data_IF_028555219027
#
_entry.id   IF_028555219027
#
_cell.length_a   1.000
_cell.length_b   1.000
_cell.length_c   1.000
_cell.angle_alpha   90.00
_cell.angle_beta   90.00
_cell.angle_gamma   90.00
#
_symmetry.space_group_name_H-M   'P 1'
#
loop_
_entity.id
_entity.type
_entity.pdbx_description
1 polymer ?
#
# COMPACT_ATOMS: atom_id res chain seq x y z
N UNK A 1 6.30 -3.45 -0.60
CA UNK A 1 6.58 -4.21 -1.13
C UNK A 1 5.50 -5.07 -1.75
N UNK A 2 5.79 -5.62 -3.01
CA UNK A 2 4.83 -6.32 -3.78
C UNK A 2 4.84 -8.01 -3.85
N UNK A 3 3.75 -8.50 -4.25
CA UNK A 3 3.76 -10.05 -4.01
C UNK A 3 4.42 -10.81 -2.37
N UNK A 4 4.12 -10.20 -1.62
CA UNK A 4 4.86 -10.48 0.17
C UNK A 4 4.18 -11.74 0.81
N UNK A 5 2.99 -12.53 0.03
CA UNK A 5 2.99 -13.76 1.15
C UNK A 5 1.32 -13.62 -0.15
N UNK A 6 0.96 -15.55 -0.14
CA UNK A 6 -0.37 -15.96 -0.72
C UNK A 6 -1.00 -16.49 0.33
N UNK A 7 -2.44 -16.34 0.82
CA UNK A 7 -2.99 -16.77 1.77
C UNK A 7 -3.77 -18.28 0.99
N UNK A 8 -3.53 -20.04 1.27
CA UNK A 8 -4.20 -20.57 0.64
C UNK A 8 -5.39 -21.03 1.36
N UNK A 9 -6.41 -21.37 0.94
CA UNK A 9 -7.83 -21.67 0.91
C UNK A 9 -8.05 -22.23 2.54
N UNK A 10 -6.85 -22.96 3.37
CA UNK A 10 -6.81 -23.30 4.69
C UNK A 10 -6.32 -22.30 5.76
N UNK A 11 -6.28 -21.48 5.07
CA UNK A 11 -6.03 -19.87 5.97
C UNK A 11 -4.20 -20.18 5.83
N UNK A 12 -3.32 -20.76 5.65
CA UNK A 12 -1.90 -20.98 5.63
C UNK A 12 -1.21 -19.95 5.17
N UNK A 13 -0.69 -19.18 5.41
CA UNK A 13 0.17 -17.77 4.77
C UNK A 13 1.86 -18.36 4.32
N UNK A 14 2.20 -17.87 3.03
CA UNK A 14 2.83 -18.78 2.09
C UNK A 14 3.68 -17.45 1.58
N UNK A 15 5.12 -17.35 1.84
CA UNK A 15 5.89 -16.12 1.22
C UNK A 15 6.71 -16.95 0.33
N UNK A 16 6.24 -17.34 -0.81
CA UNK A 16 6.65 -17.49 -2.00
C UNK A 16 7.81 -17.14 -2.69
N UNK A 17 8.10 -15.86 -2.39
CA UNK A 17 9.15 -15.37 -2.75
C UNK A 17 10.46 -14.90 -1.83
N UNK A 18 9.59 -15.24 -0.07
CA UNK A 18 10.64 -14.44 0.78
C UNK A 18 9.70 -13.33 1.20
N UNK A 19 10.08 -12.54 2.50
CA UNK A 19 9.57 -11.37 2.78
C UNK A 19 10.41 -10.59 3.49
N UNK A 20 10.09 -9.01 3.72
CA UNK A 20 10.53 -8.52 4.58
C UNK A 20 11.85 -7.42 3.86
N UNK A 21 12.62 -7.60 3.19
CA UNK A 21 13.58 -7.28 1.74
C UNK A 21 13.44 -5.49 2.04
N UNK A 22 11.64 -5.19 1.37
CA UNK A 22 11.45 -3.50 1.57
C UNK A 22 10.93 -2.93 2.68
N UNK A 23 11.05 -3.40 3.85
CA UNK A 23 10.93 -3.29 5.46
C UNK A 23 12.60 -3.03 5.66
N UNK A 24 13.31 -3.98 5.52
CA UNK A 24 14.70 -3.85 5.75
C UNK A 24 15.63 -3.00 4.71
N UNK A 25 15.59 -2.77 3.87
CA UNK A 25 15.70 -1.35 2.90
C UNK A 25 15.40 -0.13 2.88
N UNK A 26 14.02 0.12 3.41
CA UNK A 26 13.43 0.76 4.20
C UNK A 26 14.45 1.96 5.21
N UNK A 27 14.26 0.18 6.25
CA UNK A 27 15.58 0.72 7.09
C UNK A 27 16.52 1.62 6.74
N UNK A 28 17.42 0.71 6.28
CA UNK A 28 18.75 0.81 5.72
C UNK A 28 18.94 2.56 4.82
N UNK A 29 17.83 3.08 4.46
CA UNK A 29 17.87 4.03 3.66
C UNK A 29 17.18 5.02 4.25
N UNK A 30 16.71 4.59 5.80
CA UNK A 30 16.12 6.03 6.69
C UNK A 30 15.06 6.19 5.86
N UNK A 31 13.68 5.65 5.25
CA UNK A 31 12.77 6.11 4.71
C UNK A 31 11.73 5.43 5.41
N UNK A 32 10.47 6.01 5.34
CA UNK A 32 9.51 5.47 6.11
C UNK A 32 8.80 3.97 5.35
N UNK A 33 8.81 2.87 5.55
CA UNK A 33 8.45 1.59 5.20
C UNK A 33 6.92 1.91 5.21
N UNK A 34 6.03 1.49 4.04
CA UNK A 34 4.41 1.89 3.91
C UNK A 34 3.82 0.69 3.65
N UNK A 35 4.07 -0.45 3.53
CA UNK A 35 3.51 -1.78 3.23
C UNK A 35 3.55 -3.15 2.89
N UNK A 36 2.97 -3.94 2.77
CA UNK A 36 3.39 -4.92 1.90
C UNK A 36 2.25 -5.55 1.33
N UNK A 37 2.34 -5.65 0.12
CA UNK A 37 0.48 -6.09 -0.58
C UNK A 37 0.90 -7.88 -1.16
N UNK A 38 -0.38 -8.48 -0.46
CA UNK A 38 -0.33 -9.61 -0.59
C UNK A 38 -0.40 -9.97 -2.46
N UNK A 39 -0.03 -11.40 -2.78
CA UNK A 39 0.00 -11.96 -4.19
C UNK A 39 -1.63 -12.87 -4.31
N UNK A 40 -2.66 -11.70 -5.28
CA UNK A 40 -3.84 -12.53 -4.96
C UNK A 40 -4.54 -12.80 -6.60
N UNK A 41 -5.19 -13.52 -7.35
CA UNK A 41 -5.62 -13.24 -8.40
C UNK A 41 -7.21 -11.52 -8.60
N UNK A 42 -7.26 -11.63 -7.88
CA UNK A 42 -8.63 -10.66 -7.73
C UNK A 42 -7.52 -9.28 -7.86
N UNK A 43 -6.22 -8.94 -7.75
CA UNK A 43 -6.00 -7.71 -7.57
C UNK A 43 -5.59 -7.44 -9.17
N UNK A 44 -5.30 -8.90 -9.97
CA UNK A 44 -4.66 -8.43 -11.05
C UNK A 44 -5.74 -8.14 -12.13
N UNK A 45 -6.86 -9.03 -11.64
CA UNK A 45 -8.47 -9.34 -12.60
C UNK A 45 -9.20 -7.97 -12.19
N UNK A 46 -9.30 -7.30 -11.25
CA UNK A 46 -9.55 -6.02 -10.73
C UNK A 46 -8.58 -4.73 -11.51
N UNK A 47 -7.44 -4.56 -11.42
CA UNK A 47 -7.02 -3.56 -12.56
C UNK A 47 -6.94 -4.18 -13.76
N UNK A 48 -7.45 -5.30 -14.45
CA UNK A 48 -7.37 -5.11 -15.82
C UNK A 48 -8.52 -4.97 -16.47
N UNK A 49 -10.14 -5.20 -15.61
CA UNK A 49 -11.22 -4.39 -15.57
C UNK A 49 -11.64 -3.15 -15.35
N UNK A 50 -11.11 -2.58 -14.50
CA UNK A 50 -11.05 -1.31 -14.14
C UNK A 50 -11.57 -1.29 -12.64
N UNK A 51 -11.73 -2.60 -12.18
CA UNK A 51 -12.02 -2.19 -10.44
C UNK A 51 -11.45 -2.73 -9.77
N UNK A 52 -10.56 -1.94 -9.19
CA UNK A 52 -9.19 -2.32 -8.45
C UNK A 52 -10.18 -2.41 -7.00
N UNK A 53 -9.61 -4.02 -6.66
CA UNK A 53 -9.28 -4.39 -5.08
C UNK A 53 -9.23 -3.22 -4.30
N UNK A 54 -8.09 -2.08 -4.47
CA UNK A 54 -7.57 -1.28 -3.33
C UNK A 54 -9.09 -0.45 -2.97
N UNK A 55 -9.56 -0.13 -3.89
CA UNK A 55 -11.63 0.84 -3.62
C UNK A 55 -12.38 -0.11 -3.11
N UNK A 56 -11.57 -1.80 -2.22
CA UNK A 56 -12.92 -2.44 -1.38
C UNK A 56 -12.23 -2.48 -0.39
N UNK A 57 -12.54 -1.88 0.73
CA UNK A 57 -11.31 -2.36 2.06
C UNK A 57 -12.04 -3.07 2.59
N UNK A 58 -13.41 -3.96 2.55
CA UNK A 58 -13.36 -5.32 3.29
C UNK A 58 -12.88 -6.26 3.09
N UNK A 59 -11.80 -6.63 1.33
CA UNK A 59 -11.23 -7.45 1.29
C UNK A 59 -9.76 -7.23 1.71
N UNK A 60 -8.57 -8.56 1.88
CA UNK A 60 -7.57 -8.54 2.59
C UNK A 60 -6.92 -7.46 1.98
N UNK A 61 -6.69 -7.56 0.78
CA UNK A 61 -5.94 -6.13 -0.26
C UNK A 61 -6.70 -4.83 0.06
N UNK A 62 -7.64 -5.23 -0.23
CA UNK A 62 -8.14 -3.52 0.03
C UNK A 62 -7.94 -3.20 1.73
N UNK A 63 -7.93 -3.93 2.20
CA UNK A 63 -7.43 -3.33 3.86
C UNK A 63 -6.41 -2.93 3.98
N UNK A 64 -5.34 -3.72 3.19
CA UNK A 64 -3.67 -3.72 3.00
C UNK A 64 -3.59 -1.99 2.07
N UNK A 65 -4.52 -2.01 0.99
CA UNK A 65 -3.95 -0.11 0.76
C UNK A 65 -4.51 0.76 1.52
N UNK A 66 -5.97 0.42 2.21
CA UNK A 66 -6.28 1.29 3.12
C UNK A 66 -5.49 1.84 4.32
N UNK A 67 -4.22 0.51 4.46
CA UNK A 67 -3.86 0.89 5.59
C UNK A 67 -2.68 1.95 5.14
N UNK A 68 -1.89 1.13 3.91
CA UNK A 68 -0.97 2.19 3.24
C UNK A 68 -1.00 3.63 2.92
N UNK A 69 -2.37 3.51 2.61
CA UNK A 69 -3.19 5.07 2.00
C UNK A 69 -3.01 5.82 3.72
N UNK A 70 -3.53 5.37 4.75
CA UNK A 70 -3.07 5.94 6.06
C UNK A 70 -1.88 6.25 6.10
N UNK A 71 -0.99 5.65 6.22
CA UNK A 71 0.63 5.69 6.58
C UNK A 71 1.28 7.11 5.66
N UNK A 72 0.69 7.19 4.53
CA UNK A 72 1.03 7.75 3.46
C UNK A 72 0.40 9.41 4.02
N UNK A 73 -1.08 9.51 4.30
CA UNK A 73 -1.81 10.70 5.41
C UNK A 73 -0.84 11.01 6.09
N UNK A 74 -0.47 10.10 6.98
CA UNK A 74 0.10 10.75 8.14
C UNK A 74 1.71 11.20 7.93
N UNK A 75 2.16 10.62 6.94
CA UNK A 75 3.70 11.26 6.70
C UNK A 75 3.55 12.26 5.78
N UNK A 76 2.43 12.95 5.16
CA UNK A 76 2.16 13.23 4.07
C UNK A 76 1.69 14.72 4.66
N UNK A 77 0.81 14.51 6.07
CA UNK A 77 0.23 15.79 6.68
C UNK A 77 1.46 17.06 6.49
N UNK A 78 1.10 17.53 5.59
CA UNK A 78 2.44 18.87 4.89
C UNK A 78 2.94 19.63 6.74
N UNK A 79 4.08 20.23 6.17
CA UNK A 79 4.27 21.48 6.46
C UNK A 79 3.53 22.48 5.70
N UNK A 80 2.72 22.91 6.28
CA UNK A 80 1.90 23.92 5.28
C UNK A 80 3.33 24.83 4.65
N UNK A 81 3.58 24.77 3.31
CA UNK A 81 4.34 25.54 2.74
C UNK A 81 3.68 26.46 1.21
N UNK A 82 2.92 27.48 2.51
CA UNK A 82 2.44 28.97 1.73
C UNK A 82 3.69 29.38 0.67
N UNK A 83 3.00 29.03 -0.82
CA UNK A 83 4.07 29.60 -1.61
C UNK A 83 3.23 31.26 -1.52
N UNK A 84 3.81 32.41 -1.57
CA UNK A 84 3.40 33.73 -1.61
C UNK A 84 2.45 33.88 -2.24
N UNK A 85 2.53 33.32 -3.65
CA UNK A 85 1.99 33.85 -4.91
C UNK A 85 0.96 32.70 -4.99
N UNK A 86 0.21 32.00 -4.35
CA UNK A 86 -0.66 31.28 -4.61
C UNK A 86 -2.13 32.08 -4.07
N UNK A 87 -2.50 32.89 -4.91
CA UNK A 87 -4.02 33.26 -4.25
C UNK A 87 -5.16 32.12 -4.89
N UNK A 88 -5.85 31.60 -4.03
CA UNK A 88 -6.84 30.77 -3.90
C UNK A 88 -8.22 31.43 -4.42
N UNK A 89 -8.56 31.65 -5.49
CA UNK A 89 -9.76 31.87 -6.49
C UNK A 89 -11.05 31.84 -5.33
N UNK A 90 -11.16 32.96 -4.75
CA UNK A 90 -12.68 32.62 -3.97
C UNK A 90 -14.29 32.48 -5.00
#
# INVERSE_FOLDING_TARGET
ENMSWFTADDGTRYELFGSGGGAELAEQLGVRFIGQVPLIPELREGSDNGNPVAARPETEAGAVFAEMARVLDEEMKSSKRAHPELKLLS
#
